data_IF_099846781556
#
_entry.id   IF_099846781556
#
_cell.length_a   1.000
_cell.length_b   1.000
_cell.length_c   1.000
_cell.angle_alpha   90.00
_cell.angle_beta   90.00
_cell.angle_gamma   90.00
#
_symmetry.space_group_name_H-M   'P 1'
#
loop_
_entity.id
_entity.type
_entity.pdbx_description
1 polymer ?
#
# COMPACT_ATOMS: atom_id res chain seq x y z
N UNK A 1 23.20 0.62 -0.96
CA UNK A 1 22.33 -0.62 -2.08
C UNK A 1 21.51 -1.74 -1.42
N UNK A 2 20.50 -1.48 -0.98
CA UNK A 2 20.08 -3.58 -1.13
C UNK A 2 20.14 -4.46 -2.29
N UNK A 3 20.82 -5.08 -2.33
CA UNK A 3 21.37 -6.51 -3.15
C UNK A 3 20.71 -7.83 -2.93
N UNK A 4 20.79 -8.26 -3.90
CA UNK A 4 19.80 -9.78 -3.88
C UNK A 4 20.94 -10.45 -3.43
N UNK A 5 20.97 -11.67 -2.83
CA UNK A 5 21.82 -12.47 -2.54
C UNK A 5 23.18 -13.12 -3.51
N UNK A 6 24.34 -13.12 -3.28
CA UNK A 6 25.91 -13.14 -4.02
C UNK A 6 25.57 -14.81 -4.38
N UNK A 7 25.72 -14.69 -5.83
CA UNK A 7 25.54 -16.26 -6.61
C UNK A 7 26.77 -15.87 -7.52
N UNK A 8 27.80 -16.85 -7.96
CA UNK A 8 28.86 -17.16 -9.07
C UNK A 8 27.95 -16.56 -10.28
N UNK A 9 26.75 -17.07 -10.55
CA UNK A 9 25.85 -17.27 -11.85
C UNK A 9 25.70 -15.98 -12.27
N UNK A 10 26.32 -15.41 -13.32
CA UNK A 10 26.36 -14.09 -13.85
C UNK A 10 25.03 -13.76 -14.53
N UNK A 11 24.18 -14.68 -15.13
CA UNK A 11 22.53 -14.32 -15.24
C UNK A 11 21.79 -13.97 -14.17
N UNK A 12 22.10 -14.88 -12.76
CA UNK A 12 21.21 -14.52 -11.56
C UNK A 12 21.74 -13.33 -11.37
N UNK A 13 22.61 -12.49 -11.01
CA UNK A 13 23.11 -11.15 -10.73
C UNK A 13 22.93 -10.19 -11.18
N UNK A 14 22.05 -9.99 -13.09
CA UNK A 14 21.77 -9.14 -13.90
C UNK A 14 20.03 -9.11 -13.15
N UNK A 15 19.66 -9.84 -11.86
CA UNK A 15 18.21 -9.07 -11.57
C UNK A 15 18.30 -8.39 -10.51
N UNK A 16 19.49 -7.80 -9.99
CA UNK A 16 20.20 -6.24 -9.45
C UNK A 16 19.92 -5.50 -10.43
N UNK A 17 20.05 -5.69 -11.87
CA UNK A 17 19.80 -4.66 -12.50
C UNK A 17 18.52 -4.36 -13.13
N UNK A 18 17.31 -5.02 -12.65
CA UNK A 18 15.84 -4.83 -13.36
C UNK A 18 15.55 -3.53 -12.67
N UNK A 19 15.47 -3.19 -11.36
CA UNK A 19 14.86 -1.78 -10.45
C UNK A 19 16.40 -0.62 -11.11
N UNK A 20 17.04 -1.11 -11.71
CA UNK A 20 18.36 1.02 -11.62
C UNK A 20 17.11 1.70 -11.93
N UNK A 21 18.11 3.06 -11.65
CA UNK A 21 17.10 4.03 -11.59
C UNK A 21 17.57 4.48 -13.25
N UNK A 22 16.10 4.92 -13.25
CA UNK A 22 16.21 5.46 -14.80
C UNK A 22 15.42 4.27 -15.40
N UNK A 23 15.70 2.67 -15.58
CA UNK A 23 15.59 2.17 -16.22
C UNK A 23 13.56 1.39 -15.59
N UNK A 24 13.27 1.97 -14.95
CA UNK A 24 11.94 1.55 -14.27
C UNK A 24 11.05 2.92 -14.22
N UNK A 25 10.16 3.28 -15.51
CA UNK A 25 9.14 4.17 -15.70
C UNK A 25 7.64 3.68 -15.18
N UNK A 26 7.16 2.70 -14.97
CA UNK A 26 6.01 2.58 -14.13
C UNK A 26 6.59 1.06 -13.30
N UNK A 27 5.12 0.67 -12.50
CA UNK A 27 5.14 0.01 -11.48
C UNK A 27 5.21 -1.97 -11.67
N UNK A 28 4.79 -1.50 -13.53
CA UNK A 28 4.62 -3.21 -13.59
C UNK A 28 6.04 -4.29 -13.28
N UNK A 29 7.07 -3.81 -13.47
CA UNK A 29 7.81 -5.08 -13.35
C UNK A 29 8.27 -5.37 -11.51
N UNK A 30 8.21 -4.51 -11.10
CA UNK A 30 7.74 -4.40 -9.18
C UNK A 30 6.63 -5.76 -8.89
N UNK A 31 5.36 -5.17 -9.69
CA UNK A 31 4.58 -6.14 -9.49
C UNK A 31 4.53 -7.75 -10.57
N UNK A 32 5.39 -7.50 -11.73
CA UNK A 32 5.28 -9.09 -12.31
C UNK A 32 6.10 -9.70 -11.75
N UNK A 33 7.21 -9.48 -10.89
CA UNK A 33 8.92 -9.70 -10.41
C UNK A 33 7.48 -10.68 -8.67
N UNK A 34 6.72 -10.01 -8.36
CA UNK A 34 6.05 -10.27 -6.69
C UNK A 34 5.46 -11.38 -7.61
N UNK A 35 4.60 -11.23 -8.53
CA UNK A 35 3.98 -12.15 -9.31
C UNK A 35 4.07 -13.57 -9.22
N UNK A 36 5.29 -13.46 -9.41
CA UNK A 36 6.02 -14.56 -10.26
C UNK A 36 6.07 -15.46 -8.71
N UNK A 37 7.51 -14.72 -7.78
CA UNK A 37 7.50 -14.92 -6.80
C UNK A 37 6.40 -15.70 -5.53
N UNK A 38 5.11 -14.92 -5.41
CA UNK A 38 4.03 -15.05 -4.92
C UNK A 38 3.38 -16.57 -5.53
N UNK A 39 2.95 -16.91 -6.76
CA UNK A 39 2.79 -17.90 -7.39
C UNK A 39 3.56 -19.09 -6.91
N UNK A 40 4.67 -19.16 -6.66
CA UNK A 40 5.74 -20.14 -6.47
C UNK A 40 5.48 -20.26 -4.52
N UNK A 41 5.54 -19.22 -4.30
CA UNK A 41 5.20 -19.32 -2.78
C UNK A 41 3.79 -20.62 -2.49
N UNK A 42 3.19 -20.00 -3.31
CA UNK A 42 1.42 -20.88 -2.80
C UNK A 42 1.56 -21.79 -3.52
N UNK A 43 2.43 -22.58 -4.81
CA UNK A 43 2.48 -23.73 -4.79
C UNK A 43 3.28 -24.31 -4.07
N UNK A 44 4.89 -23.70 -3.57
CA UNK A 44 5.28 -24.78 -2.34
C UNK A 44 4.12 -24.84 -0.99
N UNK A 45 3.34 -23.79 -0.40
CA UNK A 45 2.47 -24.34 0.50
C UNK A 45 1.48 -24.85 0.32
N UNK A 46 0.97 -24.96 -0.81
CA UNK A 46 -0.21 -26.50 -1.30
C UNK A 46 0.41 -27.60 -2.02
N UNK A 47 1.82 -27.63 -0.93
CA UNK A 47 2.40 -29.14 -1.72
C UNK A 47 2.04 -29.74 -3.07
N UNK A 48 1.77 -28.65 -3.93
CA UNK A 48 1.91 -29.21 -5.54
C UNK A 48 3.25 -29.18 -5.82
N UNK A 49 3.64 -30.49 -7.17
CA UNK A 49 4.48 -30.11 -7.77
C UNK A 49 5.08 -28.93 -8.24
N UNK A 50 6.03 -28.58 -8.36
CA UNK A 50 6.71 -27.35 -8.64
C UNK A 50 7.09 -27.28 -9.99
N UNK A 51 6.04 -27.03 -10.54
CA UNK A 51 6.19 -26.82 -12.15
C UNK A 51 6.83 -25.13 -12.40
N UNK A 52 8.32 -25.17 -13.55
CA UNK A 52 8.01 -24.14 -13.88
C UNK A 52 7.89 -23.58 -14.93
N UNK A 53 6.44 -23.91 -14.94
CA UNK A 53 5.06 -23.51 -16.20
C UNK A 53 4.43 -22.36 -15.47
N UNK A 54 3.97 -21.59 -15.88
CA UNK A 54 2.79 -20.26 -15.33
C UNK A 54 1.90 -19.42 -16.51
N UNK A 55 0.33 -19.84 -16.23
CA UNK A 55 -0.34 -18.96 -17.05
C UNK A 55 -0.58 -17.69 -16.56
N UNK A 56 0.34 -16.64 -18.35
CA UNK A 56 0.34 -15.38 -18.17
C UNK A 56 -0.84 -14.50 -17.93
N UNK A 57 -2.33 -15.19 -18.08
CA UNK A 57 -3.42 -14.64 -17.37
C UNK A 57 -3.32 -14.32 -16.10
N UNK A 58 -2.82 -15.77 -15.47
CA UNK A 58 -2.81 -15.75 -14.07
C UNK A 58 -2.31 -15.13 -13.13
N UNK A 59 -0.76 -14.69 -13.50
CA UNK A 59 -0.06 -13.82 -13.49
C UNK A 59 0.05 -12.07 -13.41
N UNK A 60 -0.83 -12.27 -14.09
CA UNK A 60 -2.10 -10.73 -14.20
C UNK A 60 -2.56 -10.25 -13.40
N UNK A 61 -3.70 -11.72 -13.00
CA UNK A 61 -4.48 -11.17 -12.08
C UNK A 61 -3.65 -11.29 -10.78
N UNK A 62 -2.42 -11.90 -10.62
CA UNK A 62 -2.09 -12.10 -9.42
C UNK A 62 -1.43 -10.65 -9.22
N UNK A 63 -0.67 -9.97 -10.32
CA UNK A 63 -0.11 -8.52 -10.18
C UNK A 63 -1.47 -7.38 -9.96
N UNK A 64 -2.59 -7.69 -10.25
CA UNK A 64 -4.03 -6.93 -10.07
C UNK A 64 -4.54 -7.15 -8.65
N UNK A 65 -4.11 -7.97 -8.22
CA UNK A 65 -4.14 -8.61 -6.70
C UNK A 65 -3.47 -7.89 -5.61
N UNK A 66 -2.35 -7.82 -5.94
CA UNK A 66 -1.01 -7.17 -5.26
C UNK A 66 -1.26 -6.15 -4.77
N UNK A 67 -1.65 -5.35 -6.21
CA UNK A 67 -1.84 -3.58 -5.76
C UNK A 67 -3.04 -3.47 -5.52
N UNK A 68 -4.04 -4.05 -5.39
CA UNK A 68 -5.46 -4.33 -4.79
C UNK A 68 -5.33 -2.83 -3.25
N UNK A 69 -5.00 -3.31 -2.42
CA UNK A 69 -4.70 -2.49 -1.65
C UNK A 69 -4.02 -1.13 -1.33
N UNK A 70 -2.71 -1.04 -2.20
CA UNK A 70 -2.28 -0.17 -2.11
C UNK A 70 -2.92 0.96 -3.16
N UNK A 71 -3.73 0.56 -4.21
CA UNK A 71 -4.73 1.59 -5.23
C UNK A 71 -5.72 2.10 -4.71
N UNK A 72 -7.16 0.90 -3.93
CA UNK A 72 -8.07 1.01 -3.75
C UNK A 72 -8.31 1.69 -1.94
N UNK A 73 -6.98 0.71 -1.40
CA UNK A 73 -7.55 1.17 0.01
C UNK A 73 -6.55 2.35 0.57
N UNK A 74 -5.61 2.07 0.27
CA UNK A 74 -4.88 3.02 0.74
C UNK A 74 -4.23 4.47 -0.12
N UNK A 75 -5.30 4.30 -1.46
CA UNK A 75 -5.22 5.49 -2.62
C UNK A 75 -3.79 6.43 -2.71
N UNK A 76 -2.86 5.25 -3.51
CA UNK A 76 -1.59 5.35 -3.28
C UNK A 76 -1.65 5.93 -5.12
N UNK A 77 -0.66 7.32 -4.96
CA UNK A 77 -0.72 7.58 -7.11
C UNK A 77 0.32 6.38 -7.38
N UNK A 78 0.17 5.70 -8.65
CA UNK A 78 1.57 5.42 -9.53
C UNK A 78 1.67 5.96 -10.11
N UNK A 79 1.20 7.20 -11.12
CA UNK A 79 0.88 7.79 -11.78
C UNK A 79 0.27 7.60 -12.56
N UNK A 80 -0.05 8.25 -13.79
CA UNK A 80 -0.78 9.10 -14.60
C UNK A 80 -0.94 7.82 -15.65
N UNK A 81 0.07 7.59 -15.96
CA UNK A 81 -0.16 6.35 -17.26
C UNK A 81 0.08 5.07 -16.91
N UNK A 82 -0.43 4.66 -15.61
CA UNK A 82 -0.30 3.07 -14.68
C UNK A 82 -1.42 2.19 -14.82
N UNK A 83 -1.09 1.37 -15.71
CA UNK A 83 -2.69 0.78 -16.66
C UNK A 83 -2.78 -0.48 -15.59
N UNK A 84 -1.64 -0.87 -14.22
CA UNK A 84 -1.92 -1.71 -13.65
C UNK A 84 -3.20 -1.10 -12.32
N UNK A 85 -3.08 0.32 -11.82
CA UNK A 85 -3.39 0.77 -10.50
C UNK A 85 -4.96 1.50 -11.03
N UNK A 86 -5.37 1.60 -12.51
CA UNK A 86 -6.42 1.75 -13.41
C UNK A 86 -7.21 0.48 -13.32
N UNK A 87 -6.41 -0.17 -13.83
CA UNK A 87 -6.99 -1.57 -14.24
C UNK A 87 -8.16 -2.23 -12.78
N UNK A 88 -7.25 -2.37 -11.48
CA UNK A 88 -7.93 -2.52 -10.17
C UNK A 88 -8.90 -1.44 -9.72
N UNK A 89 -9.11 -0.35 -9.93
CA UNK A 89 -9.99 0.66 -10.04
C UNK A 89 -10.79 0.18 -10.63
N UNK A 90 -10.71 0.04 -11.95
CA UNK A 90 -12.06 -0.69 -12.77
C UNK A 90 -12.70 -1.96 -12.26
N UNK A 91 -11.59 -2.91 -12.40
CA UNK A 91 -12.44 -3.90 -12.03
C UNK A 91 -13.25 -3.91 -10.46
N UNK A 92 -12.70 -3.34 -9.49
CA UNK A 92 -12.96 -3.18 -8.14
C UNK A 92 -15.04 -2.33 -8.31
N UNK A 93 -14.96 -1.52 -9.37
CA UNK A 93 -16.03 -0.85 -10.21
C UNK A 93 -17.02 -1.71 -10.80
N UNK A 94 -16.34 -2.26 -11.74
CA UNK A 94 -17.11 -2.91 -12.68
C UNK A 94 -17.99 -4.26 -12.07
N UNK A 95 -17.05 -5.12 -10.95
CA UNK A 95 -17.54 -5.90 -10.39
C UNK A 95 -18.01 -5.92 -9.08
N UNK A 96 -18.38 -4.47 -8.83
CA UNK A 96 -19.07 -4.08 -7.58
C UNK A 96 -18.46 -4.35 -6.26
N UNK A 97 -17.36 -4.58 -6.45
CA UNK A 97 -16.67 -4.97 -5.01
C UNK A 97 -16.44 -4.05 -3.61
N UNK A 98 -15.80 -4.36 -2.48
CA UNK A 98 -15.64 -3.83 -1.27
C UNK A 98 -14.66 -3.32 -1.33
N UNK A 99 -14.34 -2.00 -0.91
CA UNK A 99 -12.82 -1.33 -0.98
C UNK A 99 -11.63 -2.40 0.18
N UNK A 100 -12.32 -3.32 1.08
CA UNK A 100 -12.18 -4.15 1.64
C UNK A 100 -11.94 -5.66 1.73
N UNK A 101 -12.34 -6.18 0.50
CA UNK A 101 -12.52 -7.35 -0.25
C UNK A 101 -10.55 -8.15 -0.23
N UNK A 102 -10.42 -9.16 0.57
CA UNK A 102 -9.13 -9.74 0.37
C UNK A 102 -8.36 -9.82 -1.29
N UNK A 103 -7.10 -10.15 -0.89
CA UNK A 103 -6.77 -9.99 -2.30
C UNK A 103 -6.98 -11.75 -3.55
N UNK A 104 -7.33 -12.84 -2.37
CA UNK A 104 -7.23 -14.31 -3.02
C UNK A 104 -8.82 -13.58 -3.52
N UNK A 105 -9.65 -13.58 -2.69
CA UNK A 105 -11.26 -13.61 -2.86
C UNK A 105 -11.39 -11.96 -4.45
N UNK A 106 -10.77 -10.99 -4.29
CA UNK A 106 -10.41 -10.32 -5.88
C UNK A 106 -9.86 -11.51 -6.69
N UNK A 107 -8.95 -11.95 -6.48
CA UNK A 107 -8.29 -12.84 -7.30
C UNK A 107 -9.33 -13.52 -8.20
N UNK A 108 -10.39 -14.54 -7.14
CA UNK A 108 -11.62 -15.27 -7.33
C UNK A 108 -12.52 -14.73 -8.10
N UNK A 109 -12.89 -13.25 -7.92
CA UNK A 109 -13.60 -12.80 -8.50
C UNK A 109 -13.38 -12.81 -9.88
N UNK A 110 -12.41 -11.96 -9.98
CA UNK A 110 -11.73 -11.67 -11.56
C UNK A 110 -11.68 -12.92 -11.99
N UNK A 111 -11.31 -14.37 -12.23
CA UNK A 111 -11.51 -15.24 -12.48
C UNK A 111 -12.75 -15.84 -13.09
N UNK A 112 -13.71 -16.08 -12.14
CA UNK A 112 -15.07 -15.89 -12.40
C UNK A 112 -15.69 -14.87 -13.62
N UNK A 113 -15.68 -13.83 -13.61
CA UNK A 113 -15.47 -12.74 -13.86
C UNK A 113 -15.37 -13.26 -15.96
N UNK A 114 -14.29 -13.72 -15.58
CA UNK A 114 -13.66 -14.10 -17.16
C UNK A 114 -14.38 -15.11 -17.93
N UNK A 115 -15.43 -15.41 -16.90
CA UNK A 115 -16.13 -16.72 -17.63
C UNK A 115 -17.37 -16.33 -17.84
N UNK A 116 -18.20 -15.46 -17.39
CA UNK A 116 -19.40 -14.31 -17.09
C UNK A 116 -19.39 -13.69 -18.75
N UNK A 117 -20.46 -13.93 -19.61
CA UNK A 117 -20.30 -13.35 -21.25
C UNK A 117 -20.67 -11.90 -20.75
N UNK A 118 -21.36 -11.10 -20.02
CA UNK A 118 -22.05 -9.64 -19.62
C UNK A 118 -20.30 -8.96 -19.69
N UNK A 119 -19.18 -9.66 -18.44
CA UNK A 119 -18.10 -8.69 -18.55
C UNK A 119 -16.90 -9.54 -19.02
N UNK A 120 -17.02 -10.25 -19.56
CA UNK A 120 -15.62 -10.82 -19.73
C UNK A 120 -14.80 -10.29 -20.67
N UNK A 121 -15.48 -9.59 -21.74
CA UNK A 121 -14.52 -8.32 -22.62
C UNK A 121 -13.90 -7.65 -21.83
N UNK A 122 -14.73 -7.04 -21.14
CA UNK A 122 -14.19 -5.63 -20.46
C UNK A 122 -13.09 -6.51 -19.38
N UNK A 123 -13.59 -7.07 -18.90
CA UNK A 123 -12.20 -7.61 -17.89
C UNK A 123 -11.00 -8.27 -18.27
N UNK A 124 -11.05 -8.74 -19.55
CA UNK A 124 -10.20 -9.84 -20.71
C UNK A 124 -9.53 -8.32 -20.98
N UNK A 125 -9.94 -7.40 -21.63
CA UNK A 125 -9.17 -6.46 -21.71
C UNK A 125 -8.14 -5.53 -21.34
N UNK A 126 -8.62 -5.47 -19.70
CA UNK A 126 -8.31 -5.04 -18.09
C UNK A 126 -6.37 -6.14 -18.28
N UNK A 127 -7.14 -6.88 -18.02
CA UNK A 127 -6.49 -8.32 -17.71
C UNK A 127 -5.03 -8.35 -18.76
N UNK A 128 -5.29 -8.28 -20.11
CA UNK A 128 -4.24 -8.31 -21.10
C UNK A 128 -3.58 -6.96 -21.91
N UNK A 129 -4.25 -5.81 -21.41
CA UNK A 129 -3.42 -4.34 -21.29
C UNK A 129 -2.18 -4.77 -20.40
N UNK A 130 -2.04 -5.62 -19.26
CA UNK A 130 -1.02 -5.89 -18.66
C UNK A 130 0.15 -6.67 -19.09
N UNK A 131 -0.26 -7.08 -19.93
CA UNK A 131 0.41 -8.24 -20.81
C UNK A 131 0.95 -8.28 -21.97
N UNK A 132 0.66 -7.01 -22.87
CA UNK A 132 1.12 -6.19 -23.98
C UNK A 132 2.70 -6.07 -24.08
N UNK A 133 3.83 -5.76 -22.73
CA UNK A 133 4.94 -5.00 -22.69
C UNK A 133 5.75 -5.70 -21.58
N UNK A 134 5.10 -6.09 -20.71
CA UNK A 134 5.47 -6.59 -19.56
C UNK A 134 6.23 -7.99 -19.37
N UNK A 135 6.17 -8.64 -19.85
CA UNK A 135 6.58 -9.99 -19.79
C UNK A 135 7.74 -9.98 -20.32
N UNK A 136 7.96 -9.33 -21.81
CA UNK A 136 9.07 -8.62 -22.33
C UNK A 136 9.94 -7.73 -22.05
N UNK A 137 10.11 -6.90 -21.31
CA UNK A 137 10.35 -5.75 -20.62
C UNK A 137 10.90 -6.08 -19.58
N UNK A 138 10.54 -7.09 -18.89
CA UNK A 138 11.19 -7.69 -17.57
C UNK A 138 12.52 -8.32 -18.30
N UNK A 139 13.02 -9.41 -19.24
CA UNK A 139 13.72 -9.45 -19.57
C UNK A 139 15.08 -8.70 -20.14
N UNK A 140 14.57 -7.53 -20.36
CA UNK A 140 15.84 -6.58 -20.36
C UNK A 140 17.43 -6.51 -20.15
N UNK A 141 17.50 -6.77 -18.90
CA UNK A 141 18.99 -6.58 -18.33
C UNK A 141 19.65 -8.28 -19.32
N UNK A 142 18.65 -9.15 -19.93
CA UNK A 142 20.07 -10.35 -20.02
C UNK A 142 19.64 -9.66 -22.34
N UNK A 143 19.10 -9.08 -22.08
CA UNK A 143 19.26 -8.46 -22.77
C UNK A 143 20.87 -8.37 -24.35
N UNK A 144 21.40 -9.18 -24.24
CA UNK A 144 22.83 -8.98 -24.99
C UNK A 144 22.45 -8.15 -26.45
N UNK A 145 23.06 -6.05 -26.34
CA UNK A 145 23.02 -5.49 -27.49
C UNK A 145 23.59 -6.84 -29.47
N UNK A 146 23.20 -7.07 -29.36
CA UNK A 146 23.27 -7.36 -31.05
C UNK A 146 23.77 -6.07 -31.67
N UNK A 147 24.84 -6.46 -32.37
CA UNK A 147 24.88 -4.89 -33.23
C UNK A 147 24.02 -4.20 -34.16
N UNK A 148 23.45 -5.50 -34.92
CA UNK A 148 22.26 -5.42 -35.84
C UNK A 148 21.02 -5.31 -35.51
N UNK A 149 20.80 -5.71 -34.11
CA UNK A 149 18.96 -5.49 -33.80
C UNK A 149 19.41 -3.59 -32.53
N UNK A 150 18.71 -2.89 -33.51
CA UNK A 150 18.40 -1.52 -32.85
C UNK A 150 17.52 -1.74 -32.27
N UNK A 151 17.12 -1.75 -30.82
CA UNK A 151 16.27 -1.31 -30.07
C UNK A 151 15.32 0.12 -30.29
N UNK A 152 14.53 0.21 -31.31
CA UNK A 152 13.28 1.05 -31.33
C UNK A 152 12.10 0.99 -30.12
N UNK A 153 12.00 1.81 -29.43
CA UNK A 153 10.76 2.14 -29.18
C UNK A 153 9.42 1.98 -29.53
N UNK A 154 9.43 2.44 -30.82
CA UNK A 154 8.03 1.89 -31.71
C UNK A 154 7.89 0.38 -32.46
N UNK A 155 9.17 -0.40 -31.85
CA UNK A 155 8.59 -1.87 -32.17
C UNK A 155 7.36 -2.52 -31.11
N UNK A 156 6.99 -2.97 -32.16
CA UNK A 156 5.43 -4.04 -31.86
C UNK A 156 6.08 -5.16 -30.67
N UNK A 157 4.94 -5.22 -30.13
CA UNK A 157 4.40 -6.50 -29.26
C UNK A 157 5.35 -7.97 -29.71
N UNK A 158 4.81 -8.13 -31.32
CA UNK A 158 5.68 -9.19 -31.96
C UNK A 158 6.85 -8.70 -32.40
N UNK A 159 7.37 -8.14 -32.35
CA UNK A 159 8.66 -7.65 -32.79
C UNK A 159 9.51 -8.17 -31.76
N UNK A 160 8.85 -7.66 -30.15
CA UNK A 160 9.81 -7.76 -28.91
C UNK A 160 9.65 -9.21 -28.81
N UNK A 161 8.75 -9.90 -28.92
CA UNK A 161 8.40 -11.60 -28.67
C UNK A 161 9.46 -12.14 -29.63
N UNK A 162 9.55 -12.18 -30.67
CA UNK A 162 10.64 -12.78 -31.74
C UNK A 162 12.11 -12.46 -31.60
N UNK A 163 12.28 -11.25 -30.78
CA UNK A 163 13.62 -10.66 -30.42
C UNK A 163 14.31 -11.12 -29.62
N UNK A 164 13.36 -11.54 -28.25
CA UNK A 164 13.66 -11.60 -27.35
C UNK A 164 13.73 -13.35 -27.06
N UNK A 165 12.50 -14.26 -28.14
CA UNK A 165 13.28 -15.35 -28.24
C UNK A 165 14.20 -16.02 -28.72
N UNK A 166 14.78 -15.55 -29.85
CA UNK A 166 15.89 -15.57 -30.45
C UNK A 166 17.33 -15.22 -29.81
N UNK A 167 17.42 -14.31 -28.66
CA UNK A 167 18.13 -13.80 -27.60
C UNK A 167 18.51 -14.34 -26.52
N UNK A 168 17.76 -14.82 -26.02
CA UNK A 168 17.71 -15.88 -24.68
C UNK A 168 18.14 -17.05 -24.83
N UNK A 169 18.47 -17.64 -25.64
CA UNK A 169 18.71 -19.17 -25.33
C UNK A 169 19.13 -19.21 -24.14
N UNK A 170 18.61 -19.70 -23.59
CA UNK A 170 18.27 -19.93 -22.07
C UNK A 170 18.68 -19.30 -20.75
N UNK A 171 18.99 -17.85 -21.29
CA UNK A 171 19.90 -16.83 -20.09
C UNK A 171 19.31 -16.33 -19.20
N UNK A 172 17.72 -16.09 -19.38
CA UNK A 172 17.12 -14.90 -18.91
C UNK A 172 16.26 -15.93 -17.48
N UNK A 173 15.39 -15.55 -17.11
CA UNK A 173 14.19 -16.56 -15.87
C UNK A 173 13.99 -16.83 -16.45
N UNK A 174 13.16 -16.86 -17.46
CA UNK A 174 11.99 -17.56 -18.22
C UNK A 174 12.45 -17.35 -19.35
N UNK A 175 11.25 -18.30 -20.31
CA UNK A 175 11.00 -18.08 -21.97
C UNK A 175 9.30 -17.82 -21.88
N UNK A 176 8.83 -17.35 -22.90
CA UNK A 176 7.37 -17.21 -23.24
C UNK A 176 7.14 -17.92 -24.21
N UNK A 177 5.90 -18.59 -24.21
CA UNK A 177 5.52 -19.55 -25.52
C UNK A 177 3.91 -19.67 -25.40
N UNK A 178 3.57 -20.11 -26.33
CA UNK A 178 2.11 -20.07 -26.69
C UNK A 178 1.58 -21.60 -26.85
N UNK A 179 0.38 -22.19 -26.66
CA UNK A 179 -0.22 -23.55 -26.14
C UNK A 179 -1.86 -23.07 -26.40
N UNK A 180 -2.12 -23.35 -27.94
CA UNK A 180 -3.33 -23.31 -28.17
C UNK A 180 -3.81 -21.50 -27.98
N UNK A 181 -4.52 -21.01 -27.48
CA UNK A 181 -5.06 -19.82 -27.52
C UNK A 181 -4.33 -18.78 -25.78
N UNK A 182 -3.49 -19.91 -25.27
CA UNK A 182 -3.09 -19.57 -24.23
C UNK A 182 -1.88 -18.92 -24.14
N UNK A 183 -0.88 -18.23 -23.24
CA UNK A 183 0.19 -17.88 -23.39
C UNK A 183 0.65 -18.22 -22.04
N UNK A 184 2.13 -18.76 -22.13
CA UNK A 184 2.77 -19.15 -20.88
C UNK A 184 4.35 -18.77 -20.71
N UNK A 185 4.32 -18.79 -19.14
CA UNK A 185 5.78 -18.51 -18.73
C UNK A 185 6.16 -19.88 -18.73
N UNK A 186 7.65 -19.99 -18.75
CA UNK A 186 8.76 -21.41 -18.68
C UNK A 186 9.46 -20.69 -17.78
N UNK A 187 9.79 -20.94 -16.47
CA UNK A 187 11.01 -20.58 -15.87
C UNK A 187 12.31 -21.27 -16.42
N UNK A 188 12.86 -20.91 -16.04
CA UNK A 188 14.81 -21.45 -15.91
C UNK A 188 14.75 -22.05 -15.37
N UNK A 189 15.29 -23.30 -14.93
CA UNK A 189 15.75 -24.11 -13.69
C UNK A 189 16.79 -23.51 -12.39
N UNK A 190 17.78 -22.48 -12.76
CA UNK A 190 18.70 -22.06 -11.82
C UNK A 190 18.02 -20.57 -11.58
N UNK A 191 16.95 -19.82 -12.03
CA UNK A 191 16.39 -19.13 -11.69
C UNK A 191 15.05 -19.86 -10.44
N UNK A 192 13.97 -20.85 -10.83
CA UNK A 192 13.47 -21.61 -10.46
C UNK A 192 14.05 -21.46 -8.84
N UNK A 193 15.19 -22.69 -8.78
CA UNK A 193 15.96 -22.38 -7.70
C UNK A 193 16.08 -21.54 -6.94
N UNK A 194 16.58 -20.66 -7.64
CA UNK A 194 17.11 -19.21 -6.60
C UNK A 194 15.76 -18.72 -6.59
N UNK A 195 14.88 -18.21 -6.85
CA UNK A 195 13.48 -17.90 -6.39
C UNK A 195 13.13 -18.92 -5.05
N UNK A 196 12.88 -19.98 -5.36
CA UNK A 196 12.46 -21.08 -4.46
C UNK A 196 13.08 -20.90 -3.14
N UNK A 197 14.24 -20.98 -3.42
CA UNK A 197 15.01 -20.53 -2.10
C UNK A 197 15.43 -19.41 -1.65
N UNK A 198 15.31 -18.21 -2.00
CA UNK A 198 15.27 -16.69 -1.34
C UNK A 198 13.91 -15.90 -1.85
N UNK A 199 12.82 -16.60 -1.80
CA UNK A 199 11.61 -16.14 -2.21
C UNK A 199 11.56 -14.55 -1.29
N UNK A 200 11.48 -14.96 0.02
CA UNK A 200 11.28 -13.97 0.95
C UNK A 200 12.12 -12.57 0.81
N UNK A 201 13.71 -13.12 0.30
CA UNK A 201 14.71 -11.84 -0.20
C UNK A 201 14.42 -11.25 -1.40
N UNK A 202 14.33 -11.31 -2.38
CA UNK A 202 13.33 -11.21 -3.57
C UNK A 202 12.10 -10.47 -3.09
N UNK A 203 11.20 -10.82 -2.56
CA UNK A 203 9.77 -10.15 -2.29
C UNK A 203 10.54 -8.81 -1.67
N UNK A 204 11.15 -8.60 -0.80
CA UNK A 204 11.96 -7.82 0.34
C UNK A 204 12.60 -6.64 -0.89
N UNK A 205 13.28 -6.93 -1.45
CA UNK A 205 14.11 -6.21 -2.78
C UNK A 205 13.11 -5.79 -3.10
N UNK A 206 11.76 -6.25 -4.42
CA UNK A 206 10.83 -5.66 -4.94
C UNK A 206 10.42 -4.90 -4.33
N UNK A 207 9.92 -4.64 -3.00
CA UNK A 207 8.88 -3.97 -1.82
C UNK A 207 9.75 -2.61 -1.81
N UNK A 208 11.44 -2.75 -1.83
CA UNK A 208 11.91 -1.65 -1.28
C UNK A 208 12.10 -0.68 -2.17
N UNK A 209 12.19 -1.51 -3.82
CA UNK A 209 12.29 -0.69 -4.79
C UNK A 209 10.51 -0.08 -5.11
N UNK A 210 9.69 -0.83 -5.15
CA UNK A 210 8.64 -0.73 -4.95
C UNK A 210 8.18 1.11 -4.00
N UNK A 211 8.92 0.50 -2.78
CA UNK A 211 8.86 2.10 -2.18
C UNK A 211 9.08 3.10 -2.62
N UNK A 212 10.77 3.01 -3.03
CA UNK A 212 11.28 4.07 -3.74
C UNK A 212 10.80 4.50 -4.64
N UNK A 213 10.15 3.90 -5.76
CA UNK A 213 9.53 4.34 -6.83
C UNK A 213 7.74 5.07 -6.58
N UNK A 214 7.05 4.98 -5.35
CA UNK A 214 6.02 5.56 -5.08
C UNK A 214 6.39 6.42 -4.30
N UNK A 215 7.20 6.53 -3.39
CA UNK A 215 7.55 7.52 -2.48
C UNK A 215 8.12 9.07 -3.90
N UNK A 216 8.53 8.78 -4.57
CA UNK A 216 8.58 9.89 -5.62
C UNK A 216 7.33 10.49 -5.99
N UNK A 217 6.06 9.48 -6.24
CA UNK A 217 5.01 9.82 -6.56
C UNK A 217 3.48 10.67 -5.33
N UNK A 218 4.02 10.26 -4.34
CA UNK A 218 3.37 10.26 -3.00
C UNK A 218 4.06 11.37 -2.04
N UNK A 219 4.48 12.31 -2.42
CA UNK A 219 4.96 13.29 -1.37
C UNK A 219 4.35 13.40 -0.48
N UNK A 220 4.60 13.23 1.15
CA UNK A 220 3.84 13.66 2.00
C UNK A 220 3.00 12.56 2.93
N UNK A 221 3.19 11.88 1.93
CA UNK A 221 2.23 10.34 2.25
C UNK A 221 2.94 9.87 3.41
N UNK A 222 2.89 9.62 4.59
CA UNK A 222 3.04 8.74 5.45
C UNK A 222 3.01 6.99 5.11
N UNK A 223 3.96 6.39 5.37
CA UNK A 223 4.25 4.94 5.89
C UNK A 223 3.55 4.06 4.48
N UNK A 224 4.75 4.81 3.02
CA UNK A 224 4.45 4.22 1.99
C UNK A 224 4.54 2.48 2.33
N UNK A 225 5.66 2.06 2.52
CA UNK A 225 6.27 0.90 2.43
C UNK A 225 5.02 -0.09 3.52
N UNK A 226 4.63 0.14 4.48
CA UNK A 226 3.32 -0.44 5.04
C UNK A 226 2.22 -0.33 4.22
N UNK A 227 1.61 0.71 3.78
CA UNK A 227 0.54 0.48 2.40
C UNK A 227 0.60 -0.76 1.08
N UNK A 228 1.77 -0.89 1.19
CA UNK A 228 2.29 -2.10 0.04
C UNK A 228 1.52 -3.32 0.63
N UNK A 229 2.04 -3.54 1.92
CA UNK A 229 1.85 -4.93 2.43
C UNK A 229 0.39 -4.61 3.47
N UNK A 230 -1.03 -4.79 3.05
CA UNK A 230 -1.98 -4.48 4.43
C UNK A 230 -1.42 -5.68 5.51
N UNK A 231 -1.16 -5.11 6.47
CA UNK A 231 -1.43 -5.83 8.07
C UNK A 231 -2.82 -6.15 8.11
N UNK A 232 -3.02 -7.60 8.26
CA UNK A 232 -4.39 -8.59 8.88
C UNK A 232 -5.16 -7.61 10.45
N UNK A 233 -4.08 -7.49 10.71
CA UNK A 233 -4.27 -7.14 12.83
C UNK A 233 -3.71 -5.47 12.97
N UNK A 234 -4.71 -5.17 13.17
CA UNK A 234 -4.48 -3.65 13.78
C UNK A 234 -4.34 -3.78 15.38
N UNK A 235 -3.10 -2.92 15.60
CA UNK A 235 -2.39 -2.72 17.06
C UNK A 235 -3.85 -2.04 17.99
N UNK A 236 -3.80 -3.09 19.21
CA UNK A 236 -4.81 -2.68 19.99
C UNK A 236 -5.10 -1.30 21.01
N UNK A 237 -5.64 -0.27 20.63
CA UNK A 237 -5.91 0.63 21.14
C UNK A 237 -6.26 0.76 22.74
N UNK A 238 -5.83 -0.01 23.54
CA UNK A 238 -6.07 -0.76 25.08
C UNK A 238 -5.46 0.83 25.83
N UNK A 239 -4.68 1.40 25.61
CA UNK A 239 -3.55 2.10 26.17
C UNK A 239 -4.39 3.76 26.13
N UNK A 240 -4.83 3.61 24.93
CA UNK A 240 -5.71 5.20 24.08
C UNK A 240 -7.21 5.51 25.24
N UNK A 241 -7.39 4.23 25.13
CA UNK A 241 -8.67 3.99 25.75
C UNK A 241 -8.42 4.02 27.85
N UNK A 242 -7.46 3.51 27.76
CA UNK A 242 -7.40 3.75 29.18
C UNK A 242 -6.74 5.33 29.79
N UNK A 243 -6.12 6.15 28.43
CA UNK A 243 -6.51 7.43 29.09
C UNK A 243 -7.49 8.05 29.00
N UNK A 244 -8.34 8.04 27.71
CA UNK A 244 -9.55 8.56 27.70
C UNK A 244 -10.55 7.87 28.47
N UNK A 245 -10.52 7.31 29.52
CA UNK A 245 -11.29 6.21 30.70
C UNK A 245 -10.86 7.26 31.99
N UNK A 246 -9.51 7.62 32.05
CA UNK A 246 -9.14 8.13 33.16
C UNK A 246 -9.77 9.92 33.17
N UNK A 247 -9.45 10.25 31.49
CA UNK A 247 -10.00 11.89 31.58
C UNK A 247 -11.23 11.77 31.41
N UNK A 248 -11.99 10.95 31.17
CA UNK A 248 -13.84 10.82 31.36
C UNK A 248 -13.88 11.04 33.39
N UNK A 249 -13.38 10.35 33.78
CA UNK A 249 -13.83 10.21 35.47
C UNK A 249 -13.37 11.92 36.15
N UNK A 250 -12.36 12.07 35.64
CA UNK A 250 -11.91 13.75 35.82
C UNK A 250 -13.32 15.00 35.32
N UNK A 251 -13.84 14.30 34.39
CA UNK A 251 -15.26 15.47 33.75
C UNK A 251 -16.53 14.95 34.35
N UNK A 252 -16.79 13.96 35.38
CA UNK A 252 -17.90 13.25 35.73
C UNK A 252 -18.52 12.45 35.33
N UNK A 253 -17.61 11.13 34.32
CA UNK A 253 -18.16 10.43 33.29
C UNK A 253 -18.44 10.61 32.60
N UNK A 254 -18.63 12.18 31.90
CA UNK A 254 -19.43 12.66 30.59
C UNK A 254 -18.66 13.68 30.34
N UNK A 255 -18.30 13.55 28.70
CA UNK A 255 -17.64 14.54 28.21
C UNK A 255 -18.14 14.65 26.63
N UNK A 256 -18.40 15.78 25.87
CA UNK A 256 -18.93 16.18 24.72
C UNK A 256 -17.67 15.49 23.43
N UNK A 257 -18.86 14.83 22.60
CA UNK A 257 -17.63 14.37 21.74
C UNK A 257 -17.78 16.13 20.51
N UNK A 258 -15.88 15.82 20.12
CA UNK A 258 -15.80 17.26 19.44
C UNK A 258 -16.31 17.20 17.73
N UNK A 259 -17.03 15.98 17.54
CA UNK A 259 -17.87 16.00 16.32
C UNK A 259 -19.28 16.33 16.37
N UNK A 260 -19.94 15.33 17.44
CA UNK A 260 -21.02 15.50 16.67
C UNK A 260 -21.95 16.53 18.03
N UNK A 261 -21.28 16.84 18.99
CA UNK A 261 -21.50 17.86 20.23
C UNK A 261 -22.48 16.30 21.27
N UNK A 262 -22.36 14.97 21.21
CA UNK A 262 -23.10 14.09 21.61
C UNK A 262 -22.70 14.29 22.87
N UNK A 263 -23.18 13.51 24.43
CA UNK A 263 -22.45 13.07 25.68
C UNK A 263 -22.12 12.28 25.65
N UNK A 264 -20.62 12.00 25.92
CA UNK A 264 -20.45 10.32 26.06
C UNK A 264 -19.71 10.24 27.43
N UNK A 265 -19.65 8.78 27.36
CA UNK A 265 -19.91 8.45 28.67
C UNK A 265 -18.80 7.25 28.24
N UNK A 266 -17.57 6.68 29.82
CA UNK A 266 -17.10 5.49 29.56
C UNK A 266 -17.05 4.33 29.27
N UNK A 267 -18.72 3.86 28.92
CA UNK A 267 -18.85 2.51 28.42
C UNK A 267 -20.16 2.57 26.88
N UNK A 268 -20.13 4.15 26.35
CA UNK A 268 -20.42 4.26 25.56
C UNK A 268 -19.70 5.31 24.46
N UNK A 269 -18.35 4.60 23.99
CA UNK A 269 -17.82 5.58 22.59
C UNK A 269 -16.93 4.75 22.27
N UNK A 270 -16.84 5.09 21.43
CA UNK A 270 -15.48 4.27 20.55
C UNK A 270 -14.39 5.56 20.19
N UNK A 271 -13.01 5.26 19.72
CA UNK A 271 -12.29 5.74 19.53
C UNK A 271 -11.76 6.15 18.10
N UNK A 272 -11.94 7.14 17.50
CA UNK A 272 -12.07 7.86 15.76
C UNK A 272 -10.57 7.78 15.88
N UNK A 273 -9.77 8.02 14.71
CA UNK A 273 -8.96 8.53 13.90
C UNK A 273 -8.90 9.80 13.14
N UNK A 274 -8.89 10.96 13.73
CA UNK A 274 -9.56 12.47 13.23
C UNK A 274 -8.97 12.44 11.65
N UNK A 275 -7.95 12.11 11.19
CA UNK A 275 -7.40 11.90 10.14
C UNK A 275 -7.15 10.00 9.60
N UNK A 276 -8.04 9.47 9.24
CA UNK A 276 -8.39 8.28 8.58
C UNK A 276 -7.28 7.16 8.83
N UNK A 277 -7.19 6.28 9.54
CA UNK A 277 -6.03 5.32 9.87
C UNK A 277 -6.14 4.59 8.20
N UNK A 278 -6.28 4.48 7.26
CA UNK A 278 -5.84 3.67 6.16
C UNK A 278 -5.00 5.05 5.44
N UNK A 279 -4.98 6.39 6.13
CA UNK A 279 -3.81 7.49 5.11
C UNK A 279 -2.94 7.73 6.04
N UNK A 280 -2.77 7.49 7.64
CA UNK A 280 -1.79 7.41 8.45
C UNK A 280 -1.41 6.32 9.16
N UNK A 281 -1.53 5.28 9.03
CA UNK A 281 -1.44 4.03 9.70
C UNK A 281 -0.21 4.23 10.84
N UNK A 282 -0.77 4.52 11.19
CA UNK A 282 -0.41 5.17 13.15
C UNK A 282 -1.52 5.22 13.70
N UNK A 283 -1.27 5.01 15.18
CA UNK A 283 -2.26 5.61 15.90
C UNK A 283 -2.03 6.77 17.15
N UNK A 284 -1.53 7.52 16.17
CA UNK A 284 -0.77 8.72 17.37
C UNK A 284 -1.79 9.24 18.46
N UNK A 285 -1.02 9.11 19.41
CA UNK A 285 -2.64 10.04 20.60
C UNK A 285 -3.49 11.47 20.17
N UNK A 286 -2.61 12.12 19.78
CA UNK A 286 -2.83 13.17 19.45
C UNK A 286 -3.91 13.52 18.04
N UNK A 287 -4.07 12.16 16.86
CA UNK A 287 -5.06 12.36 15.82
C UNK A 287 -5.96 11.25 16.82
N UNK A 288 -6.38 11.46 18.08
CA UNK A 288 -7.22 10.39 17.90
C UNK A 288 -8.18 10.92 19.10
N UNK A 289 -9.82 10.79 19.10
CA UNK A 289 -10.94 11.48 19.57
C UNK A 289 -12.07 10.48 20.41
N UNK A 290 -12.48 10.54 21.21
CA UNK A 290 -13.69 9.63 21.43
C UNK A 290 -15.12 10.09 20.56
N UNK A 291 -15.40 9.27 20.38
CA UNK A 291 -16.54 9.52 19.18
C UNK A 291 -18.08 8.48 19.74
N UNK A 292 -19.31 8.37 19.16
CA UNK A 292 -20.21 7.68 19.45
C UNK A 292 -20.74 7.35 18.26
N UNK A 293 -20.93 5.84 18.51
CA UNK A 293 -21.09 5.01 17.35
C UNK A 293 -21.50 5.21 16.21
N UNK A 294 -22.71 6.14 16.32
CA UNK A 294 -22.91 6.73 15.06
C UNK A 294 -22.54 7.40 14.26
N UNK A 295 -22.08 8.63 14.56
CA UNK A 295 -21.03 9.30 14.05
C UNK A 295 -20.13 8.92 13.86
N UNK A 296 -19.27 8.02 14.36
CA UNK A 296 -18.22 7.24 14.22
C UNK A 296 -18.45 6.22 12.75
N UNK A 297 -19.57 5.60 13.00
CA UNK A 297 -20.38 4.69 10.94
C UNK A 297 -19.98 5.63 9.99
N UNK A 298 -20.92 7.02 10.07
CA UNK A 298 -21.05 7.45 8.96
C UNK A 298 -19.74 8.59 8.61
N UNK A 299 -18.88 9.03 9.38
CA UNK A 299 -17.18 9.15 9.32
C UNK A 299 -16.18 8.64 8.55
N UNK A 300 -16.05 7.37 9.27
CA UNK A 300 -15.85 5.98 8.87
C UNK A 300 -14.11 6.40 8.05
N UNK A 301 -13.84 6.46 6.90
CA UNK A 301 -12.81 6.68 6.14
C UNK A 301 -12.63 8.07 5.63
N UNK A 302 -13.81 9.08 6.06
CA UNK A 302 -13.75 10.39 5.34
C UNK A 302 -13.08 11.33 6.45
N UNK A 303 -12.54 12.40 5.36
CA UNK A 303 -11.73 13.69 6.09
C UNK A 303 -12.44 14.38 7.24
N UNK A 304 -12.10 14.76 8.17
CA UNK A 304 -13.01 15.53 8.92
C UNK A 304 -13.08 17.26 8.38
N UNK A 305 -14.47 18.03 8.63
CA UNK A 305 -13.72 19.57 8.42
C UNK A 305 -12.79 20.24 8.96
N UNK A 306 -12.01 21.05 8.45
CA UNK A 306 -10.56 21.42 8.76
C UNK A 306 -10.98 22.32 10.05
N UNK A 307 -12.23 23.13 10.32
CA UNK A 307 -12.25 23.97 12.15
C UNK A 307 -12.15 22.69 13.17
N UNK A 308 -12.98 21.57 13.02
CA UNK A 308 -12.55 20.45 14.00
C UNK A 308 -11.13 20.14 14.61
N UNK A 309 -10.30 21.10 13.76
CA UNK A 309 -9.05 20.63 14.22
C UNK A 309 -8.56 21.28 15.74
N UNK A 310 -9.18 22.54 16.11
CA UNK A 310 -9.70 23.25 17.17
C UNK A 310 -10.06 22.04 18.16
N UNK A 311 -11.13 22.02 18.24
CA UNK A 311 -11.77 21.32 18.75
C UNK A 311 -11.04 19.87 19.16
N UNK A 312 -10.13 19.32 18.23
CA UNK A 312 -9.26 18.66 18.84
C UNK A 312 -7.94 19.09 19.53
N UNK A 313 -7.93 20.27 19.39
CA UNK A 313 -6.38 20.60 19.67
C UNK A 313 -6.63 20.94 21.64
N UNK A 314 -7.83 21.30 21.79
CA UNK A 314 -8.55 21.84 23.08
C UNK A 314 -8.98 20.91 23.73
N UNK A 315 -9.37 19.66 23.34
CA UNK A 315 -9.53 18.37 23.85
C UNK A 315 -8.17 18.00 24.51
N UNK A 316 -7.01 17.86 23.25
CA UNK A 316 -5.36 17.27 23.83
C UNK A 316 -5.16 18.24 24.87
N UNK A 317 -4.94 19.44 25.15
CA UNK A 317 -4.83 20.81 25.93
C UNK A 317 -5.32 20.36 27.40
N UNK A 318 -6.52 20.23 26.91
CA UNK A 318 -7.26 20.07 28.51
C UNK A 318 -6.35 18.60 29.24
N UNK A 319 -5.91 17.75 27.88
CA UNK A 319 -5.58 16.38 28.91
C UNK A 319 -4.31 16.66 29.60
N UNK A 320 -3.40 17.35 28.34
CA UNK A 320 -1.59 18.08 28.95
C UNK A 320 -2.41 18.63 29.98
N UNK A 321 -2.77 19.42 30.26
CA UNK A 321 -2.81 20.56 31.73
C UNK A 321 -3.26 19.58 32.76
N UNK A 322 -3.97 18.66 32.83
CA UNK A 322 -4.48 17.47 33.65
C UNK A 322 -2.89 17.20 34.17
N UNK A 323 -2.54 16.70 32.89
CA UNK A 323 -1.17 15.63 32.93
C UNK A 323 0.07 16.80 34.02
N UNK A 324 0.26 18.14 33.33
CA UNK A 324 0.83 19.23 33.99
C UNK A 324 0.59 19.27 35.88
N UNK A 325 -0.79 18.90 36.16
CA UNK A 325 -0.96 19.41 37.53
C UNK A 325 -1.02 18.07 38.30
N UNK A 326 -0.90 16.94 37.33
CA UNK A 326 -0.54 15.53 38.21
C UNK A 326 -1.82 15.05 38.91
N UNK A 327 -2.90 15.21 37.78
CA UNK A 327 -4.31 14.64 37.43
C UNK A 327 -4.60 13.50 36.87
N UNK A 328 -3.92 13.51 35.59
CA UNK A 328 -3.62 12.80 34.71
C UNK A 328 -2.13 12.03 34.08
N UNK A 329 -1.98 10.47 34.25
CA UNK A 329 -0.43 10.24 33.98
C UNK A 329 -0.73 9.93 32.45
N UNK A 330 0.50 9.98 31.41
CA UNK A 330 0.64 9.46 30.18
C UNK A 330 1.43 8.49 30.32
N UNK A 331 0.54 7.44 29.07
CA UNK A 331 1.66 6.10 28.86
C UNK A 331 3.36 7.18 28.36
N UNK A 332 4.48 6.49 28.31
CA UNK A 332 5.47 6.51 27.92
C UNK A 332 5.86 7.34 26.53
N UNK A 333 5.20 6.37 25.43
CA UNK A 333 5.25 6.29 24.19
C UNK A 333 3.92 7.59 23.65
N UNK A 334 3.13 7.67 24.70
CA UNK A 334 2.22 9.02 24.59
C UNK A 334 3.16 10.50 24.45
N UNK A 335 4.03 10.45 25.43
CA UNK A 335 5.38 11.89 25.94
C UNK A 335 5.76 12.00 24.94
N UNK A 336 6.09 10.39 23.93
CA UNK A 336 6.70 10.79 22.72
C UNK A 336 6.80 11.60 21.51
N UNK A 337 5.22 10.95 21.25
CA UNK A 337 4.15 11.58 20.47
C UNK A 337 3.75 13.28 20.35
N UNK A 338 3.36 13.27 21.93
CA UNK A 338 3.22 14.56 21.91
C UNK A 338 4.45 15.45 22.00
N UNK A 339 5.62 14.77 22.11
CA UNK A 339 7.24 15.78 22.35
C UNK A 339 7.20 16.23 20.33
N UNK A 340 6.87 15.53 19.76
CA UNK A 340 6.44 15.88 18.34
C UNK A 340 6.20 17.34 17.87
N UNK A 341 4.83 17.49 19.01
CA UNK A 341 4.42 18.64 18.83
C UNK A 341 5.31 20.02 19.16
N UNK A 342 6.76 19.88 20.00
CA UNK A 342 7.09 20.61 20.86
C UNK A 342 8.83 20.11 20.40
N UNK A 343 8.95 20.46 19.11
CA UNK A 343 10.42 19.83 18.74
C UNK A 343 11.06 18.73 19.30
N UNK A 344 10.39 17.82 19.53
CA UNK A 344 11.44 16.87 20.53
C UNK A 344 10.86 16.99 21.87
N UNK A 345 10.54 18.14 22.47
CA UNK A 345 10.28 18.62 23.87
C UNK A 345 9.58 18.48 24.79
N UNK A 346 9.07 17.61 25.21
CA UNK A 346 7.27 16.96 26.07
C UNK A 346 7.55 18.47 27.04
N UNK A 347 8.54 19.02 27.75
CA UNK A 347 8.78 19.86 28.96
C UNK A 347 7.64 21.36 28.09
N UNK A 348 8.20 21.27 26.97
CA UNK A 348 8.24 22.64 25.90
C UNK A 348 6.45 22.79 25.43
N UNK A 349 5.87 21.44 25.46
CA UNK A 349 4.59 21.27 25.15
C UNK A 349 3.45 21.39 26.12
N UNK A 350 4.26 21.08 27.29
CA UNK A 350 3.56 21.11 28.52
C UNK A 350 3.19 22.55 29.36
N UNK A 351 4.15 23.36 28.81
CA UNK A 351 4.38 25.02 28.91
C UNK A 351 3.72 25.81 27.80
N UNK A 352 2.80 25.11 26.94
CA UNK A 352 2.28 25.85 25.69
C UNK A 352 0.79 26.94 26.50
N UNK A 353 1.00 27.69 25.51
CA UNK A 353 -0.61 27.80 25.96
C UNK A 353 -1.74 27.71 25.18
N UNK A 354 -3.25 27.62 25.48
CA UNK A 354 -4.05 27.20 24.33
C UNK A 354 -4.24 27.89 22.82
N UNK A 355 -3.56 28.80 22.65
CA UNK A 355 -3.31 29.32 21.49
C UNK A 355 -2.14 28.47 20.54
N UNK A 356 -0.95 28.38 21.63
CA UNK A 356 0.03 27.79 20.77
C UNK A 356 0.21 26.30 20.83
N UNK A 357 -0.45 25.74 21.82
CA UNK A 357 -1.04 24.15 21.26
C UNK A 357 -1.84 24.17 20.16
N UNK A 358 -3.02 24.53 19.85
CA UNK A 358 -3.74 24.93 18.68
C UNK A 358 -2.98 25.04 17.20
N UNK A 359 -2.07 25.96 17.44
CA UNK A 359 -1.33 26.62 16.49
C UNK A 359 -0.31 25.42 16.08
N UNK A 360 -0.03 24.78 17.05
CA UNK A 360 1.08 23.92 16.16
C UNK A 360 0.34 22.18 16.32
N UNK A 361 -1.02 22.14 16.36
CA UNK A 361 -1.38 20.62 16.16
C UNK A 361 -1.99 21.42 14.80
N UNK A 362 -2.44 22.51 14.64
CA UNK A 362 -2.66 21.87 13.35
C UNK A 362 -2.00 22.74 12.22
N UNK A 363 -0.82 23.09 12.38
CA UNK A 363 0.72 23.16 11.27
C UNK A 363 1.23 21.64 11.50
N UNK A 364 0.74 20.59 12.16
CA UNK A 364 1.11 19.21 11.74
C UNK A 364 -0.18 18.44 11.30
N UNK A 365 -1.38 18.69 11.24
CA UNK A 365 -2.82 18.37 10.61
C UNK A 365 -2.93 18.83 9.51
N UNK A 366 -3.02 19.97 9.41
CA UNK A 366 -3.66 20.71 8.12
C UNK A 366 -2.81 20.54 6.89
N UNK A 367 -1.55 20.01 6.47
CA UNK A 367 -1.16 19.68 5.56
C UNK A 367 -1.36 18.04 5.28
N UNK A 368 -1.16 17.37 6.32
CA UNK A 368 -1.87 15.95 6.32
C UNK A 368 -2.83 15.61 5.70
N UNK A 369 -4.07 16.41 6.09
CA UNK A 369 -5.29 16.76 5.50
C UNK A 369 -5.37 17.02 3.89
N UNK A 370 -4.72 18.29 3.55
CA UNK A 370 -4.92 18.45 2.41
C UNK A 370 -4.01 17.49 1.73
N UNK A 371 -2.97 16.49 1.78
CA UNK A 371 -2.36 15.82 1.18
C UNK A 371 -3.53 14.82 1.00
N UNK A 372 -3.72 14.35 2.14
CA UNK A 372 -5.01 13.30 2.08
C UNK A 372 -6.44 13.07 1.01
N UNK A 373 -6.78 14.57 1.51
CA UNK A 373 -7.92 15.45 -0.29
C UNK A 373 -7.32 14.87 -1.22
N UNK A 374 -6.07 15.39 -1.56
CA UNK A 374 -4.82 15.37 -3.07
C UNK A 374 -4.79 13.93 -3.33
N UNK A 375 -4.64 12.99 -2.30
CA UNK A 375 -5.33 11.39 -2.83
C UNK A 375 -6.44 11.03 -3.04
N UNK A 376 -7.69 11.58 -3.01
CA UNK A 376 -8.67 11.47 -3.19
C UNK A 376 -9.67 10.79 -1.91
N UNK A 377 -9.34 11.50 -0.58
CA UNK A 377 -10.06 11.25 0.99
C UNK A 377 -11.26 12.12 0.37
N UNK A 378 -12.11 11.07 0.55
CA UNK A 378 -13.47 12.14 0.40
C UNK A 378 -14.03 13.31 1.93
N UNK A 379 -14.33 14.31 1.79
CA UNK A 379 -14.78 14.56 3.24
C UNK A 379 -15.94 14.00 3.73
N UNK A 380 -15.74 14.45 5.10
CA UNK A 380 -17.02 14.06 5.64
C UNK A 380 -17.74 15.59 5.92
N UNK A 381 -19.01 15.38 5.52
CA UNK A 381 -19.90 17.18 5.10
C UNK A 381 -20.94 16.64 6.70
#
# INVERSE_FOLDING_TARGET
>A
MVNLPVTDNDNLKRLNSIFESGKVTLSYKFYWLLAIIDELEQRQKANKSLTDEMLLTDLAINMLSLALYPTVYFKLNFGFNDKLSQGVQKLVTLLKLPITISPNDFKQQVKAALKQKEVQNEVSKIVNALLVYVPERFLSPWYIKSPTLKFNSRATAATYQEFFSNALNNQGPYLLYKCGQNSYLKLNQDFLSYFCTYSSIIKSYAYYHLTLFLEKRNQGVPNIAQKLIKDTERSSLKAQKELFNSYFKLHGDKIESIYSRVVLTPNDYAIDHFIPWSFMLNDLIYNLAPIDATTNSQKSNLLPPHDLIEKLALLHFDILQNVRVGKLSLHKDFIGEYSNLGQGQFKKVLAYTNHDFVKALDSTLSPLLQIASNNGFASWK
#
